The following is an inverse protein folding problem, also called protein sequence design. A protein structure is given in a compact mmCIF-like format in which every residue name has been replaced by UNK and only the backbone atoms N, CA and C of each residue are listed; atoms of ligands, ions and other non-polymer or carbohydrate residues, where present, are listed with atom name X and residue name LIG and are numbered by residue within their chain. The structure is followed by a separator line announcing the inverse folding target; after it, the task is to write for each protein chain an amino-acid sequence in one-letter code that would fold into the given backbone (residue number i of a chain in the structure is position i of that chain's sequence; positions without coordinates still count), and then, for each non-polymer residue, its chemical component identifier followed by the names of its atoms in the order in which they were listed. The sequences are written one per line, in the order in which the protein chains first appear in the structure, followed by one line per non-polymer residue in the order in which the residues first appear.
data_IF_860843819320
#
_entry.id   IF_860843819320
#
_cell.length_a   1.000
_cell.length_b   1.000
_cell.length_c   1.000
_cell.angle_alpha   90.00
_cell.angle_beta   90.00
_cell.angle_gamma   90.00
#
_symmetry.space_group_name_H-M   'P 1'
#
loop_
_entity.id
_entity.type
_entity.pdbx_description
1 polymer ?
#
# COMPACT_ATOMS: atom_id res chain seq x y z
N UNK A 1 -0.03 14.58 -27.63
CA UNK A 1 -0.06 13.02 -27.34
C UNK A 1 -0.65 13.23 -26.04
N UNK A 2 -1.60 13.02 -25.49
CA UNK A 2 -2.15 12.84 -24.07
C UNK A 2 -1.98 11.52 -23.76
N UNK A 3 -0.94 11.54 -22.55
CA UNK A 3 -0.53 10.14 -22.07
C UNK A 3 -1.51 9.49 -21.45
N UNK A 4 -1.68 8.39 -21.34
CA UNK A 4 -2.38 7.31 -20.78
C UNK A 4 -3.10 7.71 -19.39
N UNK A 5 -2.39 8.46 -18.17
CA UNK A 5 -2.25 9.10 -16.93
C UNK A 5 -3.70 10.19 -17.42
N UNK A 6 -3.91 10.82 -18.08
CA UNK A 6 -5.02 11.94 -18.66
C UNK A 6 -5.89 11.19 -18.43
N UNK A 7 -6.17 9.96 -19.13
CA UNK A 7 -7.64 8.93 -19.29
C UNK A 7 -8.10 8.43 -18.29
N UNK A 8 -7.73 7.99 -16.90
CA UNK A 8 -7.85 7.81 -15.82
C UNK A 8 -8.47 8.75 -14.75
N UNK A 9 -9.28 8.62 -14.01
CA UNK A 9 -9.82 9.41 -13.13
C UNK A 9 -8.99 9.49 -12.02
N UNK A 10 -8.76 10.56 -11.51
CA UNK A 10 -7.60 11.07 -10.49
C UNK A 10 -8.39 10.24 -8.94
N UNK A 11 -7.33 9.39 -8.96
CA UNK A 11 -7.59 8.86 -7.06
C UNK A 11 -7.44 8.88 -5.80
N UNK A 12 -6.01 9.22 -6.28
CA UNK A 12 -4.99 9.71 -5.05
C UNK A 12 -4.56 11.04 -5.66
N UNK A 13 -4.67 12.12 -4.95
CA UNK A 13 -4.14 13.70 -5.29
C UNK A 13 -3.48 14.45 -4.25
N UNK A 14 -1.91 14.93 -4.54
CA UNK A 14 -1.59 15.50 -3.30
C UNK A 14 -0.95 16.93 -4.07
N UNK A 15 -1.62 18.08 -4.23
CA UNK A 15 -1.63 19.54 -4.23
C UNK A 15 -0.41 20.16 -2.91
N UNK A 16 0.75 20.49 -3.67
CA UNK A 16 1.60 21.44 -2.88
C UNK A 16 2.20 21.11 -1.36
N UNK A 17 2.29 19.34 -0.95
CA UNK A 17 2.30 18.90 0.38
C UNK A 17 3.22 18.80 0.96
N UNK A 18 3.11 20.22 1.95
CA UNK A 18 4.66 19.51 3.24
C UNK A 18 4.60 19.07 4.73
N UNK A 19 5.46 18.43 4.89
CA UNK A 19 4.71 17.92 6.01
C UNK A 19 6.32 18.44 7.03
N UNK A 20 6.15 19.15 8.07
CA UNK A 20 7.35 19.12 8.97
C UNK A 20 7.02 18.32 10.30
N UNK A 21 8.34 17.97 11.19
CA UNK A 21 8.36 17.46 12.64
C UNK A 21 8.77 18.94 13.29
N UNK A 22 8.22 18.61 14.75
CA UNK A 22 8.55 19.37 15.51
C UNK A 22 10.17 19.43 15.75
N UNK A 23 10.89 18.59 14.94
CA UNK A 23 12.30 18.07 15.60
C UNK A 23 12.99 18.74 14.27
N UNK A 24 12.75 19.71 13.19
CA UNK A 24 13.68 19.94 12.13
C UNK A 24 13.11 19.78 10.63
N UNK A 25 14.04 19.63 9.96
CA UNK A 25 13.81 19.56 8.42
C UNK A 25 12.24 19.37 7.82
N UNK A 26 11.51 19.62 6.94
CA UNK A 26 10.64 19.13 6.47
C UNK A 26 10.85 17.69 6.05
N UNK A 27 9.99 16.44 6.51
CA UNK A 27 9.75 15.17 5.84
C UNK A 27 9.34 15.42 4.34
N UNK A 28 8.34 16.32 4.06
CA UNK A 28 8.17 16.33 3.25
C UNK A 28 7.87 17.56 2.67
N UNK A 29 8.26 18.26 1.35
CA UNK A 29 8.30 19.51 0.93
C UNK A 29 7.71 20.31 -0.32
N UNK A 30 6.86 20.47 -0.59
CA UNK A 30 6.04 21.01 -1.43
C UNK A 30 5.74 19.93 -2.45
N UNK A 31 5.36 18.50 -2.23
CA UNK A 31 5.14 17.14 -3.20
C UNK A 31 3.68 17.60 -3.56
N UNK A 32 3.92 17.76 -5.33
CA UNK A 32 2.50 16.86 -5.93
C UNK A 32 2.82 16.42 -6.75
N UNK A 33 1.72 15.22 -6.09
CA UNK A 33 1.47 14.08 -6.98
C UNK A 33 0.10 13.50 -7.50
N UNK A 34 -0.41 13.04 -8.69
CA UNK A 34 -1.53 12.67 -8.82
C UNK A 34 -1.44 11.06 -9.08
N UNK A 35 -2.24 10.52 -8.61
CA UNK A 35 -2.54 8.68 -8.96
C UNK A 35 -3.97 8.61 -9.26
N UNK A 36 -3.48 7.67 -10.54
CA UNK A 36 -5.40 7.24 -11.11
C UNK A 36 -5.81 5.96 -10.67
N UNK A 37 -6.96 5.75 -10.87
CA UNK A 37 -7.40 4.61 -10.65
C UNK A 37 -7.10 3.27 -11.58
N UNK A 38 -6.58 2.37 -10.74
CA UNK A 38 -6.17 0.88 -11.12
C UNK A 38 -4.84 1.60 -11.56
N UNK A 39 -4.05 2.22 -11.49
CA UNK A 39 -2.57 2.64 -11.38
C UNK A 39 -2.05 1.22 -10.81
N UNK A 40 -0.50 1.17 -10.98
CA UNK A 40 0.35 0.34 -10.32
C UNK A 40 1.73 1.45 -10.23
N UNK A 41 1.82 1.71 -9.15
CA UNK A 41 2.97 2.67 -9.22
C UNK A 41 4.23 2.66 -7.95
N UNK A 42 5.53 2.76 -8.24
CA UNK A 42 6.44 2.62 -7.36
C UNK A 42 6.60 4.33 -7.03
N UNK A 43 6.67 4.03 -5.57
CA UNK A 43 7.45 4.93 -5.20
C UNK A 43 8.81 4.22 -4.03
N UNK A 44 10.09 5.19 -4.95
CA UNK A 44 11.26 5.18 -4.65
C UNK A 44 11.92 5.94 -3.75
N UNK A 45 13.48 5.73 -3.63
CA UNK A 45 14.36 6.74 -3.20
C UNK A 45 14.66 6.44 -1.77
N UNK A 46 15.64 6.87 -1.25
CA UNK A 46 16.78 6.45 0.00
C UNK A 46 16.01 6.07 1.05
N UNK A 47 16.72 6.14 2.76
CA UNK A 47 15.70 5.72 3.52
C UNK A 47 15.75 7.78 4.23
N UNK A 48 14.79 8.31 4.75
CA UNK A 48 14.52 9.21 5.07
C UNK A 48 13.94 10.33 4.16
N UNK A 49 13.65 10.01 2.79
CA UNK A 49 13.45 10.55 1.34
C UNK A 49 11.90 11.06 1.46
N UNK A 50 11.38 10.34 2.65
CA UNK A 50 9.81 10.70 2.61
C UNK A 50 8.69 10.35 3.14
N UNK A 51 8.30 8.66 1.79
CA UNK A 51 8.05 7.52 1.32
C UNK A 51 6.99 6.93 2.50
N UNK A 52 7.54 6.97 3.81
CA UNK A 52 6.50 6.50 4.59
C UNK A 52 5.56 7.30 5.68
N UNK A 53 6.14 8.96 5.43
CA UNK A 53 5.76 10.10 6.09
C UNK A 53 4.60 10.38 4.97
N UNK A 54 4.66 9.69 3.68
CA UNK A 54 3.52 10.06 2.33
C UNK A 54 2.44 9.37 2.58
N UNK A 55 2.82 7.94 3.06
CA UNK A 55 1.63 6.51 3.34
C UNK A 55 1.07 6.86 4.47
N UNK A 56 1.81 7.44 5.55
CA UNK A 56 0.57 8.13 6.73
C UNK A 56 -0.18 9.24 6.76
N UNK A 57 0.47 9.76 5.57
CA UNK A 57 -0.52 10.99 5.18
C UNK A 57 -1.65 10.60 4.82
N UNK A 58 -1.55 9.38 3.92
CA UNK A 58 -2.83 8.88 2.95
C UNK A 58 -3.78 8.21 3.59
N UNK A 59 -2.88 7.50 4.51
CA UNK A 59 -3.82 6.79 5.47
C UNK A 59 -4.55 7.45 6.86
N UNK A 60 -4.15 9.03 6.47
CA UNK A 60 -4.95 9.75 7.82
C UNK A 60 -3.73 9.47 9.02
N UNK A 61 -3.05 9.02 8.79
CA UNK A 61 -2.51 8.77 10.41
C UNK A 61 -1.86 9.92 10.86
N UNK A 62 -0.94 10.91 9.81
CA UNK A 62 -1.01 11.99 10.01
C UNK A 62 -1.52 13.50 8.96
N UNK A 63 -1.31 14.77 9.75
CA UNK A 63 -2.04 15.59 8.42
C UNK A 63 -1.02 16.05 8.13
N UNK A 64 -1.10 16.71 7.12
CA UNK A 64 -0.06 17.74 5.96
C UNK A 64 -0.01 19.06 6.95
N UNK A 65 1.39 19.98 6.83
CA UNK A 65 1.98 20.88 7.19
C UNK A 65 1.01 21.99 6.67
N UNK A 66 1.01 21.69 5.30
CA UNK A 66 0.33 23.27 4.29
C UNK A 66 -0.14 21.91 3.33
N UNK A 67 -0.70 22.58 1.88
CA UNK A 67 -1.05 21.60 0.96
C UNK A 67 -2.06 21.16 0.95
N UNK A 68 -3.20 20.25 -0.08
CA UNK A 68 -4.14 19.02 0.20
C UNK A 68 -3.73 17.80 -0.34
N UNK A 69 -4.24 17.15 0.53
CA UNK A 69 -4.38 15.63 0.17
C UNK A 69 -5.89 14.88 0.10
N UNK A 70 -5.82 14.62 -1.30
CA UNK A 70 -6.83 13.96 -1.81
C UNK A 70 -7.35 12.19 -1.60
N UNK A 71 -7.85 11.89 -1.32
CA UNK A 71 -8.06 10.52 -1.80
C UNK A 71 -9.14 9.79 -2.07
N UNK A 72 -9.69 9.20 -3.00
CA UNK A 72 -10.78 8.77 -3.51
C UNK A 72 -11.76 9.80 -3.53
N UNK A 73 -11.86 11.00 -3.83
CA UNK A 73 -12.67 12.49 -3.63
C UNK A 73 -13.00 12.93 -2.51
N UNK A 74 -12.20 12.57 -1.26
CA UNK A 74 -12.28 13.19 -0.24
C UNK A 74 -10.92 13.88 -0.16
N UNK A 75 -11.56 15.25 0.97
CA UNK A 75 -10.19 15.99 1.00
C UNK A 75 -9.82 15.28 2.64
N UNK A 76 -9.01 15.01 2.89
CA UNK A 76 -8.32 14.54 4.06
C UNK A 76 -8.21 15.48 5.33
N UNK A 77 -7.74 16.65 5.00
CA UNK A 77 -8.05 17.68 6.16
C UNK A 77 -9.40 18.13 6.51
N UNK A 78 -10.42 17.84 5.68
CA UNK A 78 -11.85 18.20 5.95
C UNK A 78 -12.28 16.40 6.83
N UNK A 79 -11.91 15.56 6.99
CA UNK A 79 -12.18 14.05 7.77
C UNK A 79 -12.71 14.54 9.00
N UNK A 80 -13.67 14.64 9.82
CA UNK A 80 -14.03 14.43 10.61
C UNK A 80 -12.95 13.08 11.64
N UNK A 81 -12.73 13.13 12.80
CA UNK A 81 -12.34 11.98 13.40
C UNK A 81 -13.25 10.65 13.18
N UNK A 82 -14.65 10.81 13.58
CA UNK A 82 -15.23 9.42 13.67
C UNK A 82 -15.50 9.58 12.10
N UNK A 83 -15.44 9.91 10.79
CA UNK A 83 -15.23 9.44 9.49
C UNK A 83 -14.19 8.75 9.09
N UNK A 84 -12.63 8.80 9.92
CA UNK A 84 -11.56 8.12 9.51
C UNK A 84 -11.42 6.58 9.17
N UNK A 85 -11.89 6.15 10.04
CA UNK A 85 -12.33 4.98 10.34
C UNK A 85 -13.13 4.10 9.17
N UNK A 86 -14.18 5.18 8.54
CA UNK A 86 -14.97 4.36 7.45
C UNK A 86 -14.12 4.88 6.30
N UNK A 87 -13.20 5.61 6.14
CA UNK A 87 -12.66 5.96 4.78
C UNK A 87 -11.22 5.03 4.62
N UNK A 88 -10.58 4.59 6.21
CA UNK A 88 -9.92 3.23 5.71
C UNK A 88 -9.88 2.25 5.84
N UNK A 89 -11.38 2.01 6.04
CA UNK A 89 -12.40 0.71 5.18
C UNK A 89 -12.12 0.36 3.51
N UNK A 90 -11.76 0.88 2.93
CA UNK A 90 -11.75 1.01 1.58
C UNK A 90 -9.92 1.19 1.38
N UNK A 91 -9.40 1.42 2.19
CA UNK A 91 -7.92 0.91 1.94
C UNK A 91 -7.13 -0.34 2.60
N UNK A 92 -6.74 -0.86 1.76
CA UNK A 92 -5.93 -2.08 2.35
C UNK A 92 -4.40 -1.91 2.48
N UNK A 93 -3.70 -2.01 3.93
CA UNK A 93 -2.37 -1.77 3.81
C UNK A 93 -1.46 -3.22 4.31
N UNK A 94 -0.49 -3.14 3.46
CA UNK A 94 0.79 -4.35 3.60
C UNK A 94 1.69 -3.73 4.44
N UNK A 95 2.71 -4.28 5.24
CA UNK A 95 3.45 -3.33 6.31
C UNK A 95 4.95 -4.39 5.99
N UNK A 96 6.26 -3.94 6.18
CA UNK A 96 6.99 -5.02 5.86
C UNK A 96 7.42 -5.87 7.49
N UNK A 97 7.03 -5.27 8.47
CA UNK A 97 7.04 -6.72 9.35
C UNK A 97 5.49 -7.38 9.84
N UNK A 98 4.67 -7.35 8.66
CA UNK A 98 3.74 -8.49 8.60
C UNK A 98 2.44 -7.74 9.77
N UNK A 99 2.91 -7.02 10.86
CA UNK A 99 1.95 -7.31 11.58
C UNK A 99 0.92 -7.93 12.33
N UNK A 100 0.98 -9.25 12.17
CA UNK A 100 0.25 -10.59 12.38
C UNK A 100 -0.16 -10.36 13.80
N UNK A 101 -1.20 -10.47 14.07
CA UNK A 101 -1.71 -11.39 15.35
C UNK A 101 -1.05 -12.41 16.04
N UNK A 102 0.05 -12.07 16.64
CA UNK A 102 0.87 -13.50 17.27
C UNK A 102 -0.24 -14.95 17.88
N UNK A 103 -1.08 -14.12 18.32
CA UNK A 103 -1.72 -15.59 19.50
C UNK A 103 -2.88 -16.21 18.44
N UNK A 104 -2.85 -15.58 17.34
CA UNK A 104 -4.21 -15.92 16.40
C UNK A 104 -3.82 -16.91 14.95
N UNK A 105 -4.76 -17.83 14.95
CA UNK A 105 -4.35 -18.56 13.31
C UNK A 105 -4.43 -17.31 12.28
N UNK A 106 -4.07 -18.16 10.69
CA UNK A 106 -4.25 -17.54 10.09
C UNK A 106 -5.58 -17.18 9.33
N UNK A 107 -6.89 -18.16 9.65
CA UNK A 107 -7.83 -17.55 9.20
C UNK A 107 -8.36 -16.46 10.63
N UNK A 108 -8.28 -16.51 11.49
CA UNK A 108 -8.46 -15.74 12.61
C UNK A 108 -7.68 -14.09 12.14
N UNK A 109 -6.73 -13.99 11.67
CA UNK A 109 -5.56 -13.06 11.58
C UNK A 109 -6.85 -11.94 10.18
N UNK A 110 -6.58 -12.69 9.05
CA UNK A 110 -7.88 -12.19 8.14
C UNK A 110 -8.86 -12.20 8.74
N UNK A 111 -9.65 -12.94 9.44
CA UNK A 111 -11.19 -12.74 9.88
C UNK A 111 -11.29 -11.70 10.79
N UNK A 112 -10.23 -11.11 11.30
CA UNK A 112 -10.25 -10.09 12.26
C UNK A 112 -10.49 -8.64 11.40
N UNK A 113 -10.18 -8.23 10.57
CA UNK A 113 -10.22 -7.40 9.21
C UNK A 113 -12.11 -7.24 9.13
N UNK A 114 -12.77 -8.51 9.12
CA UNK A 114 -13.97 -8.54 8.96
C UNK A 114 -14.95 -8.33 9.70
N UNK A 115 -14.51 -8.30 10.53
CA UNK A 115 -14.83 -8.24 12.08
C UNK A 115 -14.80 -6.96 12.81
N UNK A 116 -14.05 -6.18 12.17
CA UNK A 116 -13.62 -4.75 12.90
C UNK A 116 -14.96 -3.82 11.84
N UNK A 117 -15.01 -4.39 10.81
CA UNK A 117 -15.75 -3.72 10.00
C UNK A 117 -17.45 -4.02 10.09
N UNK A 118 -17.44 -5.65 11.12
CA UNK A 118 -19.23 -5.68 11.46
C UNK A 118 -19.89 -6.59 10.50
N UNK A 119 -19.12 -7.11 10.04
CA UNK A 119 -19.16 -8.20 8.63
C UNK A 119 -20.37 -9.15 8.94
N UNK A 120 -20.81 -9.58 8.59
CA UNK A 120 -21.49 -10.95 8.80
C UNK A 120 -21.03 -12.21 9.10
N UNK A 121 -21.14 -13.27 10.21
CA UNK A 121 -20.63 -14.25 10.25
C UNK A 121 -20.73 -15.25 9.18
N UNK A 122 -21.50 -15.37 8.76
CA UNK A 122 -21.60 -16.02 7.06
C UNK A 122 -21.03 -15.55 5.60
N UNK A 123 -20.76 -14.25 5.78
CA UNK A 123 -20.08 -14.00 4.74
C UNK A 123 -18.43 -14.10 5.82
N UNK A 124 -18.50 -13.95 6.45
CA UNK A 124 -16.91 -14.11 7.29
C UNK A 124 -16.33 -15.67 6.69
N UNK A 125 -17.15 -16.63 7.05
CA UNK A 125 -16.45 -17.87 6.52
C UNK A 125 -17.04 -18.03 5.00
N UNK A 126 -17.60 -17.58 4.10
CA UNK A 126 -17.57 -17.45 2.57
C UNK A 126 -15.85 -16.70 2.37
N UNK A 127 -15.78 -15.57 2.70
CA UNK A 127 -14.58 -13.95 2.15
C UNK A 127 -13.15 -14.82 2.85
N UNK A 128 -12.78 -15.12 3.80
CA UNK A 128 -12.00 -15.79 4.54
C UNK A 128 -11.01 -16.89 3.72
N UNK A 129 -11.83 -17.97 3.59
CA UNK A 129 -10.93 -19.20 2.43
C UNK A 129 -10.96 -18.58 1.52
N UNK A 130 -11.87 -17.95 0.72
CA UNK A 130 -11.55 -17.49 -0.40
C UNK A 130 -10.71 -16.65 -1.01
N UNK A 131 -10.49 -15.61 0.24
CA UNK A 131 -9.25 -14.56 -0.32
C UNK A 131 -7.99 -15.88 0.14
N UNK A 132 -7.74 -16.41 0.87
CA UNK A 132 -6.87 -17.26 1.90
C UNK A 132 -6.36 -18.26 0.34
N UNK A 133 -7.56 -18.60 -0.78
CA UNK A 133 -7.07 -19.42 -1.59
C UNK A 133 -6.25 -18.51 -2.72
N UNK A 134 -7.02 -17.37 -2.74
CA UNK A 134 -6.26 -16.33 -3.84
C UNK A 134 -4.49 -15.94 -3.35
N UNK A 135 -4.42 -15.97 -2.25
CA UNK A 135 -3.10 -15.56 -1.82
C UNK A 135 -2.17 -16.91 -1.56
N UNK A 136 -2.90 -18.03 -1.90
CA UNK A 136 -2.01 -19.45 -1.85
C UNK A 136 -2.11 -20.27 -1.14
N UNK A 137 -3.34 -19.85 0.12
CA UNK A 137 -2.85 -20.27 1.88
C UNK A 137 -3.76 -20.90 2.04
N UNK A 138 -4.36 -21.81 1.01
CA UNK A 138 -5.49 -22.61 1.32
C UNK A 138 -5.38 -23.42 2.08
N UNK A 139 -4.49 -24.64 2.23
CA UNK A 139 -4.08 -25.44 3.18
C UNK A 139 -3.82 -25.23 5.03
N UNK A 140 -3.61 -23.97 4.82
CA UNK A 140 -2.79 -23.33 6.08
C UNK A 140 -3.73 -22.42 6.75
N UNK A 141 -4.87 -22.65 6.52
CA UNK A 141 -5.73 -21.51 7.66
C UNK A 141 -5.94 -22.07 8.99
N UNK A 142 -5.81 -23.08 9.59
CA UNK A 142 -5.71 -23.05 10.92
C UNK A 142 -4.06 -23.14 11.22
N UNK A 143 -2.82 -23.19 10.83
CA UNK A 143 -1.81 -22.72 10.86
C UNK A 143 -1.72 -21.58 11.90
N UNK A 144 -0.25 -21.80 13.41
CA UNK A 144 -0.14 -20.46 13.86
C UNK A 144 0.76 -19.58 13.03
N UNK A 145 0.55 -18.25 12.87
CA UNK A 145 1.75 -17.16 12.45
C UNK A 145 2.92 -17.87 12.49
N UNK A 146 3.32 -17.94 13.94
CA UNK A 146 4.51 -18.28 14.17
C UNK A 146 5.17 -19.70 13.68
N UNK A 147 4.33 -20.80 12.74
CA UNK A 147 4.66 -21.81 12.36
C UNK A 147 4.93 -21.55 10.75
N UNK A 148 4.77 -20.21 10.22
CA UNK A 148 4.78 -19.96 8.80
C UNK A 148 6.27 -19.23 8.13
N UNK A 149 6.84 -19.62 7.36
CA UNK A 149 7.58 -19.12 6.45
C UNK A 149 7.74 -17.04 6.26
N UNK A 150 8.28 -16.77 6.30
CA UNK A 150 8.46 -15.06 6.04
C UNK A 150 7.27 -14.50 4.52
N UNK A 151 7.59 -15.14 3.65
CA UNK A 151 6.69 -15.00 2.42
C UNK A 151 5.40 -15.70 2.61
N UNK A 152 5.09 -16.89 3.59
CA UNK A 152 3.61 -16.91 3.85
C UNK A 152 3.19 -15.98 5.26
N UNK A 153 4.13 -15.53 6.04
CA UNK A 153 3.21 -14.58 6.55
C UNK A 153 3.14 -13.35 5.90
N UNK A 154 3.62 -13.21 4.97
CA UNK A 154 3.48 -11.91 4.38
C UNK A 154 1.99 -11.85 3.26
N UNK A 155 1.74 -13.29 2.64
CA UNK A 155 0.53 -13.51 2.02
C UNK A 155 -0.51 -13.63 2.78
N UNK A 156 -0.42 -13.72 4.45
CA UNK A 156 -1.47 -13.25 5.66
C UNK A 156 -2.00 -12.01 5.63
N UNK A 157 -0.76 -11.28 5.65
CA UNK A 157 -0.73 -10.12 5.45
C UNK A 157 -2.04 -9.42 4.66
N UNK A 158 -1.48 -9.89 3.37
CA UNK A 158 -2.11 -9.17 2.11
C UNK A 158 -3.35 -9.91 1.84
N UNK A 159 -3.88 -11.52 2.31
CA UNK A 159 -5.55 -11.93 2.49
C UNK A 159 -6.00 -10.37 3.33
N UNK A 160 -5.56 -10.15 4.88
CA UNK A 160 -5.97 -9.63 5.79
C UNK A 160 -6.02 -8.03 5.11
N UNK A 161 -5.12 -7.44 4.38
CA UNK A 161 -5.46 -5.87 3.48
C UNK A 161 -6.57 -6.34 2.33
N UNK A 162 -6.45 -7.39 2.02
CA UNK A 162 -7.53 -7.70 0.81
C UNK A 162 -9.12 -8.21 0.99
N UNK A 163 -9.35 -9.04 2.16
CA UNK A 163 -10.54 -9.58 2.36
C UNK A 163 -11.74 -8.35 2.29
N UNK A 164 -11.49 -7.31 2.73
CA UNK A 164 -12.67 -5.83 2.82
C UNK A 164 -12.48 -5.52 1.38
N UNK A 165 -12.19 -5.91 0.15
CA UNK A 165 -12.24 -5.59 -0.93
C UNK A 165 -11.53 -3.93 -1.46
N UNK A 166 -10.38 -3.84 -0.81
CA UNK A 166 -9.95 -2.18 -0.67
C UNK A 166 -9.53 -1.74 -2.29
N UNK A 167 -10.55 0.01 -2.68
CA UNK A 167 -9.73 0.48 -3.51
C UNK A 167 -8.77 1.15 -3.74
N UNK A 168 -7.61 0.53 -2.67
CA UNK A 168 -6.87 1.35 -2.87
C UNK A 168 -5.75 -0.28 -1.87
N UNK A 169 -4.53 -0.38 -2.43
CA UNK A 169 -3.46 -0.64 -1.70
C UNK A 169 -2.37 -0.18 -1.73
N UNK A 170 -2.03 -0.10 -0.10
CA UNK A 170 -0.54 0.65 -0.06
C UNK A 170 0.22 -0.63 0.71
N UNK A 171 1.08 -0.56 0.14
CA UNK A 171 2.79 -1.91 0.55
C UNK A 171 3.87 -1.16 0.77
N UNK A 172 4.19 -0.95 1.87
CA UNK A 172 5.53 -0.14 2.40
C UNK A 172 6.68 -1.25 2.83
N UNK A 173 7.21 -1.37 1.96
CA UNK A 173 8.65 -2.52 1.81
C UNK A 173 8.04 -4.11 1.92
N UNK A 174 6.85 -4.45 1.34
CA UNK A 174 6.17 -5.61 1.01
C UNK A 174 6.86 -6.87 0.86
N UNK A 175 8.51 -6.57 0.60
CA UNK A 175 9.74 -7.76 0.29
C UNK A 175 10.74 -7.50 0.92
N UNK A 176 10.94 -6.71 1.83
CA UNK A 176 12.25 -6.15 2.53
C UNK A 176 12.39 -7.46 3.73
N UNK A 177 11.58 -8.46 4.42
CA UNK A 177 12.24 -9.34 4.90
C UNK A 177 12.09 -10.64 4.21
N UNK A 178 11.88 -10.70 2.78
CA UNK A 178 12.03 -12.10 2.16
C UNK A 178 13.30 -12.08 0.88
N UNK A 179 13.22 -13.59 0.84
CA UNK A 179 13.70 -13.64 0.07
C UNK A 179 13.70 -13.41 -1.35
N UNK A 180 15.02 -13.45 -2.64
CA UNK A 180 14.34 -13.19 -3.73
C UNK A 180 13.25 -13.89 -4.57
N UNK A 181 12.89 -15.14 -4.55
CA UNK A 181 12.21 -16.01 -4.79
C UNK A 181 10.62 -15.56 -3.81
N UNK A 182 10.80 -15.49 -2.83
CA UNK A 182 9.31 -14.94 -2.43
C UNK A 182 9.14 -13.92 -2.77
N UNK A 183 9.73 -12.82 -2.72
CA UNK A 183 9.70 -11.32 -3.07
C UNK A 183 9.10 -11.09 -4.75
N UNK A 184 9.57 -12.04 -5.44
CA UNK A 184 9.12 -12.00 -6.94
C UNK A 184 7.61 -12.64 -6.79
N UNK A 185 6.98 -13.74 -5.93
CA UNK A 185 5.47 -14.59 -6.15
C UNK A 185 5.17 -12.93 -5.21
N UNK A 186 5.52 -12.37 -4.33
CA UNK A 186 4.67 -11.29 -3.65
C UNK A 186 4.12 -10.19 -4.57
N UNK A 187 5.63 -9.85 -5.27
CA UNK A 187 4.91 -9.14 -6.70
C UNK A 187 4.21 -8.97 -7.60
N UNK A 188 4.46 -10.75 -8.12
CA UNK A 188 3.46 -11.02 -9.03
C UNK A 188 2.05 -10.67 -8.60
N UNK A 189 1.88 -11.63 -7.13
CA UNK A 189 0.17 -11.65 -6.31
C UNK A 189 -0.11 -10.11 -6.65
N UNK A 190 1.04 -8.84 -6.00
CA UNK A 190 0.26 -7.09 -5.93
C UNK A 190 -0.09 -7.05 -7.99
N UNK A 191 0.40 -7.43 -8.32
CA UNK A 191 0.13 -7.42 -10.27
C UNK A 191 -1.12 -7.67 -10.53
N UNK A 192 -1.44 -9.19 -10.11
CA UNK A 192 -2.68 -9.73 -10.17
C UNK A 192 -3.78 -8.69 -9.39
N UNK A 193 -3.32 -8.35 -8.25
CA UNK A 193 -4.38 -7.69 -7.76
C UNK A 193 -4.68 -6.09 -8.32
N UNK A 194 -3.80 -6.24 -8.87
CA UNK A 194 -4.21 -4.45 -9.60
C UNK A 194 -4.59 -5.10 -11.30
N UNK A 195 -4.60 -5.72 -11.79
CA UNK A 195 -5.21 -6.21 -12.65
C UNK A 195 -6.71 -6.10 -12.60
N UNK A 196 -6.97 -6.47 -11.28
CA UNK A 196 -8.36 -6.95 -10.91
C UNK A 196 -9.19 -5.71 -10.49
N UNK A 197 -8.47 -4.68 -11.13
CA UNK A 197 -8.91 -3.28 -10.88
C UNK A 197 -8.64 -2.08 -9.39
N UNK A 198 -7.91 -2.94 -8.92
CA UNK A 198 -7.44 -2.52 -7.34
C UNK A 198 -5.93 -1.27 -8.10
N UNK A 199 -5.96 0.19 -7.58
CA UNK A 199 -5.45 0.42 -7.37
C UNK A 199 -3.46 0.25 -6.36
N UNK A 200 -2.56 0.33 -6.91
CA UNK A 200 -1.22 -0.53 -6.25
C UNK A 200 -0.30 0.54 -5.54
N UNK A 201 -0.43 0.88 -4.73
CA UNK A 201 1.25 1.77 -4.25
C UNK A 201 2.05 1.53 -3.71
N UNK A 202 3.43 1.08 -3.93
CA UNK A 202 4.25 0.21 -3.55
C UNK A 202 5.63 1.02 -3.36
N UNK A 203 5.47 0.52 -2.04
CA UNK A 203 7.05 1.98 -1.52
C UNK A 203 8.15 1.11 -1.46
N UNK A 204 9.54 1.22 -2.19
CA UNK A 204 10.10 0.13 -2.08
C UNK A 204 11.57 0.84 -2.42
N UNK A 205 12.58 -0.28 -2.21
CA UNK A 205 14.16 0.37 -2.44
C UNK A 205 14.96 -0.71 -3.50
N UNK A 206 13.94 -2.02 -3.67
CA UNK A 206 14.10 -2.87 -4.17
C UNK A 206 14.36 -2.60 -5.59
N UNK A 207 15.91 -2.35 -6.43
CA UNK A 207 16.02 -1.38 -7.82
C UNK A 207 15.61 -2.95 -8.47
N UNK A 208 16.03 -3.93 -8.29
CA UNK A 208 15.67 -5.29 -9.50
C UNK A 208 14.35 -5.33 -10.11
N UNK A 209 13.51 -5.67 -8.80
CA UNK A 209 12.49 -5.51 -8.76
C UNK A 209 11.67 -4.95 -9.62
N UNK A 210 11.52 -3.25 -9.48
CA UNK A 210 11.24 -1.82 -9.88
C UNK A 210 11.50 -1.96 -11.41
N UNK A 211 12.93 -2.48 -11.59
CA UNK A 211 13.37 -2.39 -13.10
C UNK A 211 12.85 -3.11 -13.90
N UNK A 212 12.51 -4.63 -12.86
CA UNK A 212 11.87 -5.58 -14.19
C UNK A 212 10.59 -5.67 -14.66
N UNK A 213 9.84 -5.08 -13.02
CA UNK A 213 8.74 -4.55 -13.60
C UNK A 213 7.51 -3.64 -14.60
N UNK A 214 8.79 -2.81 -14.93
CA UNK A 214 7.94 -1.77 -16.26
C UNK A 214 6.96 -0.88 -15.71
N UNK A 215 6.63 -0.85 -14.42
CA UNK A 215 5.46 0.10 -13.92
C UNK A 215 6.16 1.47 -13.81
N UNK A 216 4.78 2.40 -13.46
CA UNK A 216 5.59 4.17 -13.14
C UNK A 216 6.07 3.73 -11.69
N UNK A 217 7.27 4.53 -12.16
CA UNK A 217 8.35 5.03 -10.91
C UNK A 217 8.00 6.39 -10.53
N UNK A 218 7.94 6.76 -9.15
CA UNK A 218 8.18 7.79 -8.73
C UNK A 218 9.24 8.07 -7.67
N UNK A 219 10.47 9.19 -8.27
CA UNK A 219 11.40 8.72 -7.01
C UNK A 219 11.31 10.11 -6.44
N UNK A 220 11.20 9.92 -5.51
CA UNK A 220 11.53 11.01 -3.66
C UNK A 220 12.91 10.70 -3.44
N UNK A 221 13.45 12.48 -3.29
CA UNK A 221 14.75 12.49 -2.35
C UNK A 221 14.47 13.80 -1.31
N UNK A 222 14.84 13.32 -0.44
CA UNK A 222 14.83 14.81 0.81
C UNK A 222 13.20 15.46 0.59
N UNK A 223 12.07 14.55 0.67
CA UNK A 223 10.89 15.38 0.83
C UNK A 223 10.43 15.49 -0.18
N UNK A 224 11.22 15.85 -1.46
CA UNK A 224 10.92 15.82 -2.70
C UNK A 224 10.50 15.13 -4.17
N UNK A 225 9.73 14.94 -4.72
CA UNK A 225 9.46 14.07 -6.17
C UNK A 225 10.53 14.86 -6.91
N UNK A 226 11.94 13.83 -7.60
CA UNK A 226 12.82 14.37 -8.10
C UNK A 226 12.79 13.63 -9.75
N UNK A 227 11.71 12.60 -9.76
CA UNK A 227 11.16 12.11 -10.85
C UNK A 227 9.88 11.37 -11.05
N UNK A 228 9.34 11.16 -12.22
CA UNK A 228 7.99 10.45 -12.42
C UNK A 228 7.83 10.27 -13.55
N UNK A 229 8.17 8.64 -13.39
CA UNK A 229 8.11 8.06 -14.68
C UNK A 229 7.16 6.88 -15.43
N UNK A 230 6.66 6.90 -16.16
CA UNK A 230 5.25 5.76 -16.57
C UNK A 230 5.90 4.57 -16.44
N UNK A 231 7.26 4.18 -17.01
CA UNK A 231 7.77 2.91 -17.60
C UNK A 231 9.25 3.63 -16.89
N UNK A 232 9.59 3.57 -15.73
CA UNK A 232 10.90 4.04 -15.06
C UNK A 232 11.53 2.83 -14.55
N UNK A 233 12.51 3.21 -14.61
CA UNK A 233 13.91 2.18 -13.63
C UNK A 233 14.38 2.74 -12.23
N UNK A 234 14.73 2.28 -11.61
CA UNK A 234 15.54 2.82 -10.45
C UNK A 234 16.42 3.96 -10.91
N UNK A 235 16.28 5.11 -11.07
CA UNK A 235 17.99 6.00 -11.15
C UNK A 235 18.65 6.07 -10.40
N UNK A 236 20.26 5.60 -10.70
CA UNK A 236 21.51 5.17 -10.15
C UNK A 236 21.82 7.01 -10.55
N UNK A 237 21.73 8.18 -9.45
CA UNK A 237 22.31 8.75 -9.50
C UNK A 237 23.37 9.13 -8.61
N UNK A 238 24.97 9.38 -9.63
CA UNK A 238 26.12 9.24 -9.47
C UNK A 238 26.26 10.03 -8.33
#
# INVERSE_FOLDING_TARGET
TLSLHDALPIFIFLDNVSKSYSTGSPALNGVTLSIGRGEFVFIVGDSGSGKSTLIKLLLRELTATSGSVYVMGNDLARLKHRQIPRFRRNLGVVFQDFRLLNDRNVYENVAFAQRIVETPVSEIRRNVPAILATVGLAGKYKAKTKQLSGGEQQRVALARALVNNPSILLADEPTGNLDPNNSWEIMKLLEEINESGTTVVVVTHNREIVNAMQKRVITMKKGVIISDEEKGGYIDED
#
